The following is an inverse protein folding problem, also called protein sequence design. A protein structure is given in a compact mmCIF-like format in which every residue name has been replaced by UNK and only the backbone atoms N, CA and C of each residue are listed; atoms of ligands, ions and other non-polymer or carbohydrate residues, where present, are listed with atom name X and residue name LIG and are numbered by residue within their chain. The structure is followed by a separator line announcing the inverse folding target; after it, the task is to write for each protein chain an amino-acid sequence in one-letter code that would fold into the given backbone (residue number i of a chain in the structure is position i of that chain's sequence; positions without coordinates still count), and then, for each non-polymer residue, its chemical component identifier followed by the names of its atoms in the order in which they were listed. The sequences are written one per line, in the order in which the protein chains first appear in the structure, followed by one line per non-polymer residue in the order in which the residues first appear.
data_IF_295978440259
#
_entry.id   IF_295978440259
#
_cell.length_a   1.000
_cell.length_b   1.000
_cell.length_c   1.000
_cell.angle_alpha   90.00
_cell.angle_beta   90.00
_cell.angle_gamma   90.00
#
_symmetry.space_group_name_H-M   'P 1'
#
loop_
_entity.id
_entity.type
_entity.pdbx_description
1 polymer ?
#
# COMPACT_ATOMS: atom_id res chain seq x y z
N UNK A 1 -3.42 -35.78 24.97
CA UNK A 1 -4.33 -36.38 23.65
C UNK A 1 -5.80 -35.81 23.91
N UNK A 2 -5.70 -34.43 22.79
CA UNK A 2 -6.62 -33.85 23.24
C UNK A 2 -7.80 -34.27 22.07
N UNK A 3 -8.60 -34.77 23.01
CA UNK A 3 -10.23 -35.12 22.18
C UNK A 3 -10.41 -34.00 21.23
N UNK A 4 -11.09 -34.64 20.51
CA UNK A 4 -12.25 -33.38 19.40
C UNK A 4 -13.59 -33.10 20.62
N UNK A 5 -13.58 -31.82 20.89
CA UNK A 5 -15.15 -31.33 21.75
C UNK A 5 -16.09 -31.48 21.07
N UNK A 6 -16.27 -32.03 19.92
CA UNK A 6 -17.52 -32.41 19.21
C UNK A 6 -17.06 -33.39 18.28
N UNK A 7 -17.32 -34.75 18.28
CA UNK A 7 -17.19 -35.86 17.62
C UNK A 7 -18.08 -35.45 16.25
N UNK A 8 -19.31 -35.22 15.93
CA UNK A 8 -20.18 -34.69 15.00
C UNK A 8 -19.81 -33.61 13.75
N UNK A 9 -19.49 -34.27 12.43
CA UNK A 9 -19.26 -33.31 11.34
C UNK A 9 -20.46 -32.18 10.78
N UNK A 10 -21.56 -32.01 11.66
CA UNK A 10 -22.86 -31.35 10.83
C UNK A 10 -22.13 -30.09 12.11
N UNK A 11 -22.08 -30.56 13.46
CA UNK A 11 -21.43 -29.59 14.06
C UNK A 11 -20.62 -28.66 14.11
N UNK A 12 -18.63 -29.41 13.66
CA UNK A 12 -18.04 -28.94 13.19
C UNK A 12 -18.57 -28.09 11.83
N UNK A 13 -19.52 -28.45 10.81
CA UNK A 13 -19.65 -27.45 10.01
C UNK A 13 -20.61 -26.27 10.09
N UNK A 14 -21.41 -26.43 11.53
CA UNK A 14 -22.02 -25.09 11.68
C UNK A 14 -21.47 -24.48 12.63
N UNK A 15 -20.86 -24.87 13.31
CA UNK A 15 -19.58 -24.04 14.06
C UNK A 15 -18.77 -23.03 13.08
N UNK A 16 -18.06 -23.61 11.97
CA UNK A 16 -17.57 -22.77 11.37
C UNK A 16 -17.77 -21.33 10.42
N UNK A 17 -19.27 -22.21 9.81
CA UNK A 17 -20.03 -21.50 9.19
C UNK A 17 -20.27 -20.11 10.41
N UNK A 18 -20.98 -20.18 11.52
CA UNK A 18 -21.33 -19.37 12.28
C UNK A 18 -20.24 -18.32 12.74
N UNK A 19 -19.17 -19.08 13.21
CA UNK A 19 -18.05 -18.05 13.30
C UNK A 19 -17.59 -16.90 12.13
N UNK A 20 -17.45 -18.06 11.07
CA UNK A 20 -17.04 -16.75 9.53
C UNK A 20 -18.16 -15.72 9.84
N UNK A 21 -18.94 -16.12 9.49
CA UNK A 21 -20.47 -14.96 9.97
C UNK A 21 -20.43 -13.85 11.16
N UNK A 22 -19.75 -14.46 11.87
CA UNK A 22 -19.91 -13.45 12.85
C UNK A 22 -18.55 -12.62 13.09
N UNK A 23 -17.44 -12.69 12.65
CA UNK A 23 -16.22 -12.44 12.26
C UNK A 23 -16.74 -11.15 11.17
N UNK A 24 -17.51 -11.52 9.81
CA UNK A 24 -17.74 -10.75 8.99
C UNK A 24 -18.63 -9.64 9.59
N UNK A 25 -19.54 -10.10 10.38
CA UNK A 25 -20.73 -8.71 11.00
C UNK A 25 -20.02 -8.37 12.28
N UNK A 26 -18.76 -8.93 12.37
CA UNK A 26 -18.47 -7.90 13.90
C UNK A 26 -17.08 -6.92 13.05
N UNK A 27 -16.81 -7.12 11.89
CA UNK A 27 -15.62 -6.02 11.33
C UNK A 27 -16.76 -4.76 10.68
N UNK A 28 -17.98 -5.17 10.12
CA UNK A 28 -18.62 -4.35 9.49
C UNK A 28 -19.32 -3.86 10.12
N UNK A 29 -19.11 -4.36 11.43
CA UNK A 29 -20.53 -3.09 12.89
C UNK A 29 -19.17 -1.99 13.04
N UNK A 30 -18.06 -2.34 13.07
CA UNK A 30 -16.51 -2.20 14.04
C UNK A 30 -16.34 -0.36 12.40
N UNK A 31 -16.49 -1.01 11.33
CA UNK A 31 -16.28 0.11 10.49
C UNK A 31 -17.07 1.04 10.44
N UNK A 32 -18.67 0.56 10.19
CA UNK A 32 -19.85 1.35 10.68
C UNK A 32 -19.60 2.39 12.05
N UNK A 33 -19.66 1.85 12.81
CA UNK A 33 -19.32 2.28 14.77
C UNK A 33 -18.05 3.08 14.26
N UNK A 34 -17.04 3.09 13.55
CA UNK A 34 -16.35 4.37 13.68
C UNK A 34 -16.27 5.02 12.92
N UNK A 35 -17.20 4.87 11.53
CA UNK A 35 -17.69 5.89 10.81
C UNK A 35 -18.73 6.26 11.39
N UNK A 36 -19.65 6.49 12.11
CA UNK A 36 -20.66 6.78 12.67
C UNK A 36 -19.98 7.60 13.81
N UNK A 37 -18.76 7.18 14.80
CA UNK A 37 -18.49 8.37 15.73
C UNK A 37 -17.32 9.15 14.97
N UNK A 38 -16.56 9.18 14.01
CA UNK A 38 -16.13 9.73 13.04
C UNK A 38 -16.69 10.64 12.04
N UNK A 39 -17.68 11.48 12.08
CA UNK A 39 -18.14 12.01 10.91
C UNK A 39 -17.59 13.08 10.20
N UNK A 40 -16.38 12.92 10.10
CA UNK A 40 -15.56 13.86 9.31
C UNK A 40 -15.11 13.33 7.97
N UNK A 41 -15.50 11.59 7.91
CA UNK A 41 -15.96 11.74 6.23
C UNK A 41 -17.33 12.33 5.90
N UNK A 42 -17.22 13.89 6.03
CA UNK A 42 -18.70 14.45 5.16
C UNK A 42 -17.88 14.51 3.51
N UNK A 43 -18.66 14.26 2.80
CA UNK A 43 -19.00 13.96 1.69
C UNK A 43 -17.94 14.67 0.84
N UNK A 44 -16.56 13.87 0.66
CA UNK A 44 -15.84 14.21 -0.72
C UNK A 44 -16.96 14.27 -1.76
N UNK A 45 -18.00 15.04 -2.30
CA UNK A 45 -18.14 15.63 -3.27
C UNK A 45 -17.84 14.57 -4.67
N UNK A 46 -18.91 13.78 -5.27
CA UNK A 46 -19.11 13.70 -6.82
C UNK A 46 -19.42 15.06 -7.31
N UNK A 47 -18.43 15.70 -7.96
CA UNK A 47 -19.26 16.48 -8.81
C UNK A 47 -17.83 17.44 -9.47
N UNK A 48 -17.80 18.10 -10.96
CA UNK A 48 -18.07 17.78 -12.53
C UNK A 48 -16.90 18.18 -13.03
N UNK A 49 -17.03 17.67 -14.07
CA UNK A 49 -16.34 18.04 -14.87
C UNK A 49 -16.33 19.23 -15.65
N UNK A 50 -15.88 20.06 -15.91
CA UNK A 50 -15.97 21.07 -16.80
C UNK A 50 -14.64 21.77 -17.58
N UNK A 51 -15.32 21.36 -19.11
CA UNK A 51 -14.48 22.24 -20.24
C UNK A 51 -13.43 23.01 -20.14
N UNK A 52 -12.42 22.99 -21.22
CA UNK A 52 -11.99 24.01 -21.61
C UNK A 52 -12.38 25.23 -22.40
N UNK A 53 -11.84 26.42 -22.45
CA UNK A 53 -10.77 26.87 -22.80
C UNK A 53 -9.98 27.74 -22.67
N UNK A 54 -8.67 28.04 -23.45
CA UNK A 54 -8.08 29.41 -24.23
C UNK A 54 -6.47 29.69 -23.65
N UNK A 55 -5.83 29.86 -24.80
CA UNK A 55 -4.81 29.55 -24.75
C UNK A 55 -3.63 30.77 -23.98
N UNK A 56 -2.63 30.57 -23.58
CA UNK A 56 -1.61 31.08 -23.79
C UNK A 56 -0.02 30.47 -24.29
N UNK A 57 0.57 31.14 -24.66
CA UNK A 57 1.85 30.35 -25.29
C UNK A 57 2.82 30.06 -24.53
N UNK A 58 4.30 29.63 -25.26
CA UNK A 58 5.02 28.78 -24.37
C UNK A 58 5.58 29.27 -23.20
N UNK A 59 5.57 28.28 -22.41
CA UNK A 59 6.75 28.27 -20.93
C UNK A 59 7.17 26.76 -21.23
N UNK A 60 9.09 26.90 -20.83
CA UNK A 60 9.74 26.51 -21.26
C UNK A 60 9.90 24.55 -20.80
N UNK A 61 9.53 23.80 -22.44
CA UNK A 61 8.91 22.23 -22.14
C UNK A 61 9.43 21.90 -21.35
N UNK A 62 9.09 21.42 -19.89
CA UNK A 62 9.65 20.45 -18.71
C UNK A 62 10.28 18.85 -19.39
N UNK A 63 11.21 18.80 -20.29
CA UNK A 63 11.49 17.39 -20.21
C UNK A 63 10.47 16.18 -19.81
N UNK A 64 10.40 15.37 -20.53
CA UNK A 64 8.70 14.32 -20.24
C UNK A 64 8.88 13.73 -19.14
N UNK A 65 8.79 14.48 -17.63
CA UNK A 65 8.79 13.31 -16.75
C UNK A 65 7.86 12.18 -16.69
N UNK A 66 8.67 11.15 -17.19
CA UNK A 66 8.58 9.95 -17.19
C UNK A 66 8.14 9.84 -15.87
N UNK A 67 6.85 8.95 -15.09
CA UNK A 67 6.45 8.47 -13.90
C UNK A 67 7.69 8.02 -13.12
N UNK A 68 7.81 9.13 -12.27
CA UNK A 68 9.13 9.13 -12.12
C UNK A 68 9.48 9.52 -10.61
N UNK A 69 10.26 9.22 -9.91
CA UNK A 69 10.49 9.56 -8.08
C UNK A 69 10.72 10.98 -8.11
N UNK A 70 9.83 11.76 -7.40
CA UNK A 70 10.03 13.66 -7.33
C UNK A 70 11.60 13.71 -7.30
N UNK A 71 12.01 14.53 -7.32
CA UNK A 71 13.33 15.15 -7.31
C UNK A 71 13.27 15.08 -5.59
N UNK A 72 12.76 15.52 -4.89
CA UNK A 72 12.75 15.92 -3.46
C UNK A 72 13.09 14.68 -2.74
N UNK A 73 12.41 13.43 -2.83
CA UNK A 73 12.58 12.25 -2.32
C UNK A 73 14.03 11.26 -2.89
N UNK A 74 14.71 11.59 -4.28
CA UNK A 74 15.97 11.24 -4.39
C UNK A 74 17.06 12.47 -3.80
N UNK A 75 16.61 13.30 -3.55
CA UNK A 75 17.47 14.27 -2.52
C UNK A 75 17.33 13.50 -1.45
N UNK A 76 16.13 13.30 -0.62
CA UNK A 76 16.40 12.77 1.17
C UNK A 76 17.17 11.43 0.96
N UNK A 77 16.85 10.84 -0.26
CA UNK A 77 17.59 9.18 -0.06
C UNK A 77 19.19 9.29 -0.51
N UNK A 78 19.55 10.23 -1.13
CA UNK A 78 20.85 10.56 -1.67
C UNK A 78 21.23 11.20 -0.40
N UNK A 79 20.86 12.20 0.40
CA UNK A 79 21.62 12.95 1.95
C UNK A 79 21.07 11.62 2.81
N UNK A 80 20.38 10.87 2.79
CA UNK A 80 21.26 9.52 3.73
C UNK A 80 22.10 8.82 3.74
N UNK A 81 22.21 8.33 2.75
CA UNK A 81 23.49 7.61 2.02
C UNK A 81 24.48 8.53 2.15
N UNK A 82 24.69 9.68 2.17
CA UNK A 82 25.28 10.32 2.36
C UNK A 82 26.17 10.71 3.92
N UNK A 83 24.88 10.51 4.94
CA UNK A 83 24.91 10.74 6.27
C UNK A 83 25.42 9.21 6.39
N UNK A 84 25.25 8.25 5.71
CA UNK A 84 26.09 7.11 6.05
C UNK A 84 27.72 6.98 5.93
N UNK A 85 28.38 7.61 4.93
CA UNK A 85 29.65 7.99 4.81
C UNK A 85 29.51 7.86 3.62
N UNK A 86 28.75 7.19 2.81
CA UNK A 86 28.93 6.98 0.99
C UNK A 86 28.16 7.64 0.16
N UNK A 87 29.30 8.38 -0.86
CA UNK A 87 29.22 9.52 -1.85
C UNK A 87 28.58 9.26 -2.28
N UNK A 88 27.88 10.42 -2.97
CA UNK A 88 26.85 10.16 -4.49
C UNK A 88 27.22 8.88 -5.00
N UNK A 89 28.56 8.72 -5.71
CA UNK A 89 28.90 7.84 -6.95
C UNK A 89 28.03 6.52 -6.36
N UNK A 90 28.16 6.10 -5.04
CA UNK A 90 27.85 4.69 -4.60
C UNK A 90 26.61 4.39 -4.97
N UNK A 91 25.22 5.25 -5.63
CA UNK A 91 23.72 5.46 -6.29
C UNK A 91 23.79 5.30 -7.09
N UNK A 92 23.89 3.67 -7.81
CA UNK A 92 23.86 3.03 -9.20
C UNK A 92 22.68 3.53 -9.63
N UNK A 93 21.33 3.52 -9.32
CA UNK A 93 20.07 3.75 -9.71
C UNK A 93 18.79 3.30 -8.50
N UNK A 94 17.92 4.73 -8.31
CA UNK A 94 16.90 4.42 -7.21
C UNK A 94 15.43 4.00 -8.23
N UNK A 95 14.96 3.29 -8.13
CA UNK A 95 13.80 2.82 -8.60
C UNK A 95 12.41 2.17 -7.48
N UNK A 96 11.68 2.94 -7.71
CA UNK A 96 10.17 2.16 -6.73
C UNK A 96 9.42 0.71 -7.03
N UNK A 97 9.84 0.48 -5.89
CA UNK A 97 9.15 -0.78 -5.95
C UNK A 97 7.59 -1.12 -5.76
N UNK A 98 7.28 -1.83 -6.33
CA UNK A 98 5.53 -2.13 -6.31
C UNK A 98 5.78 -2.78 -4.74
N UNK A 99 5.09 -2.60 -4.27
CA UNK A 99 4.17 -3.36 -2.88
C UNK A 99 3.71 -4.88 -3.28
N UNK A 100 4.02 -5.47 -3.81
CA UNK A 100 3.62 -6.60 -4.57
C UNK A 100 4.32 -7.92 -3.62
N UNK A 101 4.21 -8.61 -2.95
CA UNK A 101 4.89 -8.76 -1.79
C UNK A 101 5.07 -10.24 -2.58
N UNK A 102 4.06 -11.40 -3.63
CA UNK A 102 4.68 -12.26 -4.35
C UNK A 102 5.63 -11.91 -5.60
N UNK A 103 5.73 -10.65 -6.07
CA UNK A 103 7.00 -10.57 -6.75
C UNK A 103 8.04 -9.56 -6.10
N UNK A 104 8.21 -9.75 -5.09
CA UNK A 104 9.29 -9.23 -4.38
C UNK A 104 10.05 -10.00 -3.34
N UNK A 105 9.40 -11.39 -3.42
CA UNK A 105 9.80 -12.96 -2.21
C UNK A 105 11.08 -13.44 -3.05
N UNK A 106 10.97 -13.32 -4.28
CA UNK A 106 12.35 -14.14 -4.79
C UNK A 106 13.40 -13.13 -4.76
N UNK A 107 13.60 -12.10 -5.07
CA UNK A 107 14.47 -11.00 -4.86
C UNK A 107 14.93 -11.00 -3.07
N UNK A 108 13.89 -10.66 -2.70
CA UNK A 108 14.43 -10.97 -1.20
C UNK A 108 15.13 -12.11 -0.41
N UNK A 109 14.68 -13.49 -0.72
CA UNK A 109 15.06 -14.86 -0.87
C UNK A 109 16.48 -14.66 -1.79
N UNK A 110 17.02 -13.96 -2.92
CA UNK A 110 17.81 -13.87 -2.99
C UNK A 110 19.26 -13.10 -2.46
N UNK A 111 18.78 -11.62 -1.72
CA UNK A 111 19.68 -10.58 -1.21
C UNK A 111 19.44 -11.21 0.39
N UNK A 112 18.65 -11.71 0.68
CA UNK A 112 18.63 -12.92 1.91
C UNK A 112 19.99 -13.72 2.06
N UNK A 113 20.56 -14.32 0.85
CA UNK A 113 21.31 -15.69 0.52
C UNK A 113 22.83 -14.52 0.92
N UNK A 114 23.00 -13.53 0.08
CA UNK A 114 24.04 -13.07 -0.33
C UNK A 114 24.53 -11.64 1.29
N UNK A 115 23.65 -12.19 1.64
CA UNK A 115 24.10 -11.21 3.33
C UNK A 115 24.22 -12.06 4.64
N UNK A 116 24.27 -13.61 4.11
CA UNK A 116 24.84 -14.37 5.24
C UNK A 116 26.32 -14.90 4.22
#
# INVERSE_FOLDING_TARGET
MSQPVTSNPLIIMLINMTVVFFILIALGFVIKLIHKIDPTVRHEKKEPAPAQPAAAAPAPEPEPVAPGIPPEVVAVIAAAVASYGYGVEAIRAIRPIERNGWKQSGRDMVAGRTLM
#
